data_IF_750552655937
#
_entry.id   IF_750552655937
#
_cell.length_a   1.000
_cell.length_b   1.000
_cell.length_c   1.000
_cell.angle_alpha   90.00
_cell.angle_beta   90.00
_cell.angle_gamma   90.00
#
_symmetry.space_group_name_H-M   'P 1'
#
loop_
_entity.id
_entity.type
_entity.pdbx_description
1 polymer ?
#
# COMPACT_ATOMS: atom_id res chain seq x y z
N UNK A 1 10.60 1.04 -17.48
CA UNK A 1 11.67 0.17 -17.96
C UNK A 1 13.18 0.71 -18.09
N UNK A 2 12.86 2.05 -19.19
CA UNK A 2 14.21 2.58 -19.33
C UNK A 2 15.03 2.79 -17.84
N UNK A 3 14.20 3.23 -16.85
CA UNK A 3 14.85 3.74 -16.08
C UNK A 3 15.70 2.65 -14.58
N UNK A 4 15.25 1.57 -14.59
CA UNK A 4 15.84 0.49 -14.01
C UNK A 4 17.23 0.00 -15.29
N UNK A 5 17.20 0.22 -16.13
CA UNK A 5 18.24 -0.15 -17.41
C UNK A 5 19.37 0.67 -17.10
N UNK A 6 19.47 1.82 -16.67
CA UNK A 6 20.60 2.61 -16.65
C UNK A 6 21.21 2.73 -15.16
N UNK A 7 20.84 1.76 -14.30
CA UNK A 7 21.52 1.44 -13.40
C UNK A 7 21.72 -0.09 -13.62
N UNK A 8 21.85 -0.80 -14.67
CA UNK A 8 22.31 -2.16 -15.23
C UNK A 8 21.51 -3.28 -14.53
N UNK A 9 20.02 -2.60 -14.05
CA UNK A 9 19.10 -3.71 -13.27
C UNK A 9 18.29 -4.07 -14.79
N UNK A 10 18.73 -4.70 -15.61
CA UNK A 10 17.79 -5.35 -16.43
C UNK A 10 17.47 -6.87 -16.65
N UNK A 11 16.29 -7.20 -15.93
CA UNK A 11 15.75 -8.62 -15.61
C UNK A 11 13.96 -8.22 -16.66
N UNK A 12 14.11 -9.50 -17.08
CA UNK A 12 12.63 -10.23 -17.42
C UNK A 12 12.06 -10.77 -16.23
N UNK A 13 10.67 -10.56 -15.84
CA UNK A 13 10.74 -11.82 -14.41
C UNK A 13 10.16 -13.09 -15.06
N UNK A 14 10.87 -13.97 -15.18
CA UNK A 14 9.95 -15.43 -15.35
C UNK A 14 9.18 -16.06 -14.44
N UNK A 15 9.72 -17.22 -13.85
CA UNK A 15 9.27 -18.18 -12.85
C UNK A 15 9.02 -17.79 -11.26
N UNK A 16 7.93 -17.44 -10.81
CA UNK A 16 7.97 -17.38 -9.42
C UNK A 16 6.92 -18.07 -8.29
N UNK A 17 7.57 -18.01 -7.66
CA UNK A 17 6.88 -18.74 -6.44
C UNK A 17 7.19 -17.70 -5.14
N UNK A 18 6.55 -18.14 -3.74
CA UNK A 18 6.85 -17.80 -2.83
C UNK A 18 7.32 -16.15 -2.54
N UNK A 19 8.43 -16.14 -1.97
CA UNK A 19 9.12 -15.05 -2.12
C UNK A 19 10.28 -15.08 -3.13
N UNK A 20 10.53 -16.00 -3.95
CA UNK A 20 11.07 -15.93 -5.14
C UNK A 20 10.63 -15.23 -6.94
N UNK A 21 11.45 -14.70 -7.47
CA UNK A 21 11.23 -15.07 -9.04
C UNK A 21 12.71 -15.02 -9.27
N UNK A 22 12.76 -15.83 -10.55
CA UNK A 22 13.49 -15.82 -11.52
C UNK A 22 13.83 -15.07 -12.71
N UNK A 23 14.55 -14.73 -13.42
CA UNK A 23 15.41 -14.27 -14.92
C UNK A 23 14.70 -14.66 -15.80
N UNK A 24 13.69 -14.62 -16.51
CA UNK A 24 13.30 -15.36 -17.56
C UNK A 24 14.56 -15.82 -18.61
N UNK A 25 15.67 -14.97 -18.72
CA UNK A 25 16.60 -15.88 -20.12
C UNK A 25 18.14 -16.13 -18.92
N UNK A 26 18.08 -15.81 -18.03
CA UNK A 26 18.85 -16.56 -16.53
C UNK A 26 18.85 -17.17 -15.64
N UNK A 27 19.71 -17.86 -15.38
CA UNK A 27 19.37 -19.01 -13.27
C UNK A 27 19.43 -17.53 -12.56
N UNK A 28 19.23 -16.45 -12.52
CA UNK A 28 19.42 -15.97 -11.37
C UNK A 28 18.26 -15.73 -10.66
N UNK A 29 18.03 -16.18 -9.35
CA UNK A 29 17.12 -16.15 -8.80
C UNK A 29 16.83 -14.90 -7.74
N UNK A 30 15.92 -13.91 -7.52
CA UNK A 30 15.64 -12.83 -6.61
C UNK A 30 14.60 -12.93 -5.63
N UNK A 31 15.22 -12.29 -4.52
CA UNK A 31 14.01 -12.07 -3.14
C UNK A 31 13.24 -11.04 -3.41
N UNK A 32 11.55 -10.93 -3.90
CA UNK A 32 10.90 -9.79 -3.71
C UNK A 32 10.61 -8.97 -2.48
N UNK A 33 11.53 -8.29 -2.20
CA UNK A 33 11.27 -7.36 -0.87
C UNK A 33 10.51 -6.11 -1.17
N UNK A 34 10.03 -5.86 -2.21
CA UNK A 34 9.13 -4.60 -2.48
C UNK A 34 7.65 -5.21 -2.80
N UNK A 35 7.29 -6.47 -3.32
CA UNK A 35 6.01 -7.13 -2.80
C UNK A 35 5.52 -6.41 -3.67
N UNK A 36 5.84 -5.48 -4.82
CA UNK A 36 5.05 -4.44 -5.61
C UNK A 36 3.85 -3.60 -4.79
N UNK A 37 4.95 -3.02 -3.46
CA UNK A 37 3.75 -2.45 -2.44
C UNK A 37 2.93 -2.85 -1.78
N UNK A 38 3.27 -4.10 -1.32
CA UNK A 38 2.05 -5.40 -0.76
C UNK A 38 1.03 -6.13 -1.72
N UNK A 39 1.19 -5.91 -3.06
CA UNK A 39 0.47 -6.61 -3.66
C UNK A 39 0.65 -8.20 -3.68
N UNK A 40 2.00 -8.85 -3.28
CA UNK A 40 2.32 -10.40 -3.38
C UNK A 40 2.27 -10.08 -1.51
N UNK A 41 1.62 -10.02 -0.62
CA UNK A 41 1.78 -10.02 0.95
C UNK A 41 1.78 -11.97 0.94
N UNK A 42 0.81 -12.25 0.50
CA UNK A 42 0.95 -14.22 0.17
C UNK A 42 1.94 -14.37 -0.39
N UNK A 43 2.64 -13.61 -0.73
CA UNK A 43 4.06 -14.54 -1.77
C UNK A 43 3.45 -14.36 -3.56
N UNK A 44 4.58 -14.74 -4.19
CA UNK A 44 3.72 -15.10 -5.27
C UNK A 44 3.20 -16.33 -5.95
N UNK A 45 2.12 -16.56 -6.61
CA UNK A 45 1.81 -17.94 -6.68
C UNK A 45 1.04 -18.50 -5.48
N UNK A 46 0.90 -17.45 -4.39
CA UNK A 46 0.14 -18.57 -3.43
C UNK A 46 -1.09 -19.79 -3.74
N UNK A 47 -0.34 -20.88 -3.19
CA UNK A 47 -1.12 -22.27 -4.02
C UNK A 47 -2.78 -22.01 -4.01
N UNK A 48 -3.00 -21.73 -2.55
CA UNK A 48 -4.65 -21.46 -2.23
C UNK A 48 -5.61 -20.83 -2.78
N UNK A 49 -4.68 -19.50 -3.29
CA UNK A 49 -5.21 -18.66 -4.08
C UNK A 49 -5.22 -18.71 -5.41
N UNK A 50 -4.25 -19.82 -5.52
CA UNK A 50 -4.39 -20.16 -7.44
C UNK A 50 -5.88 -20.70 -7.25
N UNK A 51 -6.00 -22.31 -6.12
CA UNK A 51 -7.06 -23.90 -6.63
C UNK A 51 -8.50 -22.64 -6.10
N UNK A 52 -8.25 -21.18 -5.46
CA UNK A 52 -9.72 -20.85 -5.25
C UNK A 52 -10.14 -19.93 -6.78
N UNK A 53 -9.49 -19.25 -7.23
CA UNK A 53 -9.66 -18.63 -8.61
C UNK A 53 -9.91 -20.04 -9.86
N UNK A 54 -9.09 -21.34 -9.34
CA UNK A 54 -9.25 -22.33 -10.61
C UNK A 54 -11.10 -23.21 -9.96
N UNK A 55 -11.39 -23.63 -9.14
CA UNK A 55 -12.35 -23.67 -8.74
C UNK A 55 -13.98 -22.55 -9.06
N UNK A 56 -13.25 -21.23 -8.85
CA UNK A 56 -14.31 -20.61 -9.52
C UNK A 56 -14.36 -20.39 -10.60
N UNK A 57 -13.08 -20.75 -11.70
CA UNK A 57 -13.38 -20.45 -13.04
C UNK A 57 -14.20 -22.07 -13.94
N UNK A 58 -14.61 -22.82 -13.04
CA UNK A 58 -15.23 -24.35 -13.42
C UNK A 58 -17.21 -23.88 -13.46
N UNK A 59 -17.41 -22.63 -12.79
CA UNK A 59 -18.92 -22.51 -11.64
C UNK A 59 -19.47 -21.37 -13.23
N UNK A 60 -18.31 -20.10 -12.44
CA UNK A 60 -18.93 -18.76 -12.84
C UNK A 60 -17.49 -18.03 -13.50
N UNK A 61 -18.00 -16.68 -14.22
CA UNK A 61 -16.91 -15.63 -15.16
C UNK A 61 -17.18 -14.42 -13.84
N UNK A 62 -16.98 -13.27 -14.58
CA UNK A 62 -16.92 -12.34 -14.27
C UNK A 62 -17.93 -11.57 -13.38
N UNK A 63 -19.11 -12.61 -13.98
CA UNK A 63 -20.64 -12.47 -13.09
C UNK A 63 -21.47 -11.33 -14.44
N UNK A 64 -22.54 -10.61 -13.51
CA UNK A 64 -23.25 -9.26 -14.45
C UNK A 64 -23.73 -8.47 -12.82
N UNK A 65 -23.27 -7.47 -12.97
CA UNK A 65 -23.50 -6.28 -12.04
C UNK A 65 -24.77 -5.50 -11.88
N UNK A 66 -25.78 -6.01 -12.80
CA UNK A 66 -27.52 -6.06 -12.63
C UNK A 66 -27.75 -7.08 -12.01
N UNK A 67 -27.20 -7.95 -11.41
CA UNK A 67 -27.89 -9.54 -11.11
C UNK A 67 -27.33 -9.37 -9.35
N UNK A 68 -27.80 -9.62 -8.77
CA UNK A 68 -27.54 -10.12 -7.18
C UNK A 68 -26.49 -11.54 -7.49
N UNK A 69 -25.46 -10.94 -6.69
CA UNK A 69 -24.14 -12.47 -6.78
C UNK A 69 -24.01 -12.94 -5.39
N UNK A 70 -24.18 -13.85 -5.11
CA UNK A 70 -23.77 -14.69 -4.15
C UNK A 70 -21.99 -14.52 -3.69
N UNK A 71 -20.75 -14.28 -4.68
CA UNK A 71 -19.83 -14.42 -4.21
C UNK A 71 -19.53 -13.05 -3.53
N UNK A 72 -20.09 -11.93 -4.62
CA UNK A 72 -20.18 -10.48 -4.02
C UNK A 72 -20.48 -10.08 -2.71
N UNK A 73 -21.86 -10.85 -2.25
CA UNK A 73 -22.78 -10.79 -1.05
C UNK A 73 -21.56 -11.10 -0.16
N UNK A 74 -21.05 -12.99 -0.22
CA UNK A 74 -19.99 -13.32 1.04
C UNK A 74 -18.93 -12.29 1.13
N UNK A 75 -18.41 -11.83 0.22
CA UNK A 75 -17.29 -11.11 0.51
C UNK A 75 -17.34 -9.67 1.15
N UNK A 76 -18.85 -9.10 0.43
CA UNK A 76 -18.94 -7.72 1.38
C UNK A 76 -19.50 -8.38 3.17
N UNK A 77 -19.75 -9.31 3.29
CA UNK A 77 -20.37 -9.61 4.82
C UNK A 77 -19.04 -9.98 5.77
N UNK A 78 -17.90 -10.79 4.40
CA UNK A 78 -16.80 -11.14 5.10
C UNK A 78 -15.71 -9.81 5.79
N UNK A 79 -15.98 -8.85 4.45
CA UNK A 79 -15.29 -7.46 4.92
C UNK A 79 -15.94 -7.11 6.23
N UNK A 80 -17.26 -7.24 6.37
CA UNK A 80 -17.52 -6.46 7.12
C UNK A 80 -17.75 -6.48 8.98
N UNK A 81 -17.93 -8.39 8.63
CA UNK A 81 -17.37 -8.76 10.07
C UNK A 81 -16.00 -8.65 10.17
N UNK A 82 -14.96 -8.45 9.77
CA UNK A 82 -13.57 -7.84 9.84
C UNK A 82 -13.50 -6.50 10.13
N UNK A 83 -14.15 -5.48 9.99
CA UNK A 83 -13.92 -3.95 10.17
C UNK A 83 -14.93 -3.49 11.77
N UNK A 84 -14.55 -2.90 12.23
CA UNK A 84 -14.99 -2.39 12.92
C UNK A 84 -16.10 -1.12 12.84
N UNK A 85 -17.55 -1.13 14.22
CA UNK A 85 -18.25 -0.61 14.46
C UNK A 85 -18.97 -0.93 13.12
N UNK A 86 -20.28 0.36 11.87
CA UNK A 86 -20.65 0.72 10.85
C UNK A 86 -20.15 0.36 9.55
N UNK A 87 -18.35 0.04 9.43
CA UNK A 87 -18.07 0.16 8.13
C UNK A 87 -18.11 -1.25 7.67
N UNK A 88 -19.76 -1.47 7.13
CA UNK A 88 -20.15 -2.44 6.60
C UNK A 88 -20.53 -2.95 5.05
N UNK A 89 -20.42 -1.50 4.72
CA UNK A 89 -20.82 -1.36 3.52
C UNK A 89 -19.66 -1.43 2.46
N UNK A 90 -19.99 -2.36 1.24
CA UNK A 90 -18.49 -2.32 0.03
C UNK A 90 -18.86 -2.38 -1.19
N UNK A 91 -18.42 -1.29 -1.64
CA UNK A 91 -18.38 -0.85 -3.41
C UNK A 91 -16.84 -1.48 -3.53
N UNK A 92 -16.67 -2.53 -5.04
CA UNK A 92 -15.66 -3.01 -5.46
C UNK A 92 -15.36 -2.61 -6.66
N UNK A 93 -14.05 -2.54 -7.15
CA UNK A 93 -13.72 -2.04 -7.94
C UNK A 93 -11.97 -2.58 -8.43
N UNK A 94 -11.72 -2.35 -9.65
CA UNK A 94 -10.81 -3.35 -10.15
C UNK A 94 -8.75 -2.70 -9.89
N UNK A 95 -9.03 -1.10 -9.62
CA UNK A 95 -8.09 -0.92 -9.18
C UNK A 95 -7.87 0.18 -8.09
N UNK A 96 -6.83 0.87 -7.23
CA UNK A 96 -6.92 1.34 -6.40
C UNK A 96 -7.19 2.85 -6.46
N UNK A 97 -7.14 3.47 -7.40
CA UNK A 97 -7.25 4.71 -8.22
C UNK A 97 -8.65 4.78 -7.75
N UNK A 98 -9.45 3.64 -9.00
CA UNK A 98 -11.06 4.23 -8.89
C UNK A 98 -11.85 3.84 -7.54
N UNK A 99 -10.89 3.05 -6.55
CA UNK A 99 -11.64 3.10 -5.09
C UNK A 99 -11.55 4.07 -4.51
N UNK A 100 -10.66 5.20 -5.07
CA UNK A 100 -10.27 6.22 -4.14
C UNK A 100 -11.30 7.21 -4.67
N UNK A 101 -11.04 7.18 -6.51
CA UNK A 101 -12.07 8.01 -6.74
C UNK A 101 -13.43 7.87 -6.70
N UNK A 102 -13.76 6.92 -6.21
CA UNK A 102 -15.27 6.65 -5.38
C UNK A 102 -15.14 7.21 -3.82
N UNK A 103 -14.66 7.02 -3.25
CA UNK A 103 -14.16 7.12 -1.80
C UNK A 103 -14.58 8.82 -1.89
N UNK A 104 -13.88 9.63 -2.67
CA UNK A 104 -13.60 10.82 -3.08
C UNK A 104 -15.52 11.43 -3.45
N UNK A 105 -15.75 10.69 -4.16
CA UNK A 105 -17.19 11.19 -4.57
C UNK A 105 -18.41 10.88 -3.82
N UNK A 106 -18.26 9.82 -3.27
CA UNK A 106 -18.93 9.33 -1.86
C UNK A 106 -18.98 10.60 -1.16
N UNK A 107 -17.33 11.19 -0.65
CA UNK A 107 -17.66 12.26 0.72
C UNK A 107 -18.26 13.47 -0.19
N UNK A 108 -18.06 13.74 -1.17
CA UNK A 108 -18.57 15.01 -2.01
C UNK A 108 -20.06 14.83 -1.89
N UNK A 109 -21.19 13.90 -2.33
CA UNK A 109 -22.24 14.15 -2.31
C UNK A 109 -22.80 13.62 -1.45
N UNK A 110 -22.40 13.13 -0.17
CA UNK A 110 -22.94 13.15 1.36
C UNK A 110 -22.68 14.16 2.17
N UNK A 111 -21.49 15.32 1.91
CA UNK A 111 -21.84 16.52 2.64
C UNK A 111 -22.02 17.68 1.86
N UNK A 112 -22.05 17.12 0.38
CA UNK A 112 -22.48 18.68 -0.47
C UNK A 112 -21.06 19.78 -0.56
N UNK A 113 -20.13 19.13 -0.39
CA UNK A 113 -19.20 19.94 -0.37
C UNK A 113 -17.96 19.45 -0.92
N UNK A 114 -16.99 20.52 -1.43
CA UNK A 114 -16.19 20.05 -2.76
C UNK A 114 -14.43 19.77 -2.14
N UNK A 115 -14.04 20.23 -1.00
CA UNK A 115 -12.57 20.69 -1.06
C UNK A 115 -12.56 18.79 0.20
N UNK A 116 -11.40 18.27 -0.33
CA UNK A 116 -10.48 17.63 0.06
C UNK A 116 -8.85 17.87 0.40
N UNK A 117 -8.88 17.72 1.77
CA UNK A 117 -7.67 18.00 2.55
C UNK A 117 -6.89 16.48 2.02
N UNK A 118 -5.09 16.11 1.43
CA UNK A 118 -4.72 15.42 1.27
C UNK A 118 -3.75 15.71 1.92
N UNK A 119 -2.47 13.99 2.33
CA UNK A 119 -1.08 14.31 1.92
C UNK A 119 0.12 14.92 1.19
N UNK A 120 1.20 16.34 1.33
CA UNK A 120 1.87 16.44 0.52
C UNK A 120 2.67 15.36 0.28
N UNK A 121 3.01 14.81 -0.80
CA UNK A 121 3.61 13.66 -1.21
C UNK A 121 3.35 12.35 -1.25
N UNK A 122 1.93 12.10 -0.82
CA UNK A 122 0.88 10.75 -0.78
C UNK A 122 0.97 10.62 -2.16
N UNK A 123 0.64 9.35 -2.29
CA UNK A 123 -0.49 8.82 -3.79
C UNK A 123 -1.61 7.99 -3.29
N UNK A 124 -1.66 7.69 -4.46
CA UNK A 124 -3.80 7.60 -4.55
C UNK A 124 -4.15 6.87 -5.36
N UNK A 125 -3.14 6.89 -6.70
CA UNK A 125 -3.76 5.98 -7.74
C UNK A 125 -3.15 7.47 -9.08
N UNK A 126 -3.81 6.96 -10.36
CA UNK A 126 -3.34 7.92 -11.60
C UNK A 126 -5.15 7.89 -12.09
N UNK A 127 -5.82 7.93 -11.28
CA UNK A 127 -7.04 8.26 -12.30
C UNK A 127 -7.55 9.54 -11.67
N UNK A 128 -9.01 9.79 -12.10
CA UNK A 128 -9.07 11.33 -11.90
C UNK A 128 -8.79 12.31 -10.90
N UNK A 129 -9.60 11.92 -9.76
CA UNK A 129 -9.99 12.75 -8.68
C UNK A 129 -9.25 11.78 -7.74
N UNK A 130 -8.37 10.51 -7.70
CA UNK A 130 -6.92 9.98 -7.08
C UNK A 130 -5.85 10.93 -7.26
N UNK A 131 -5.47 11.01 -8.62
CA UNK A 131 -4.14 11.59 -9.16
C UNK A 131 -4.31 12.93 -8.90
N UNK A 132 -5.26 13.96 -8.64
CA UNK A 132 -5.73 15.07 -8.11
C UNK A 132 -5.31 15.41 -6.51
N UNK A 133 -5.22 14.18 -5.37
CA UNK A 133 -4.84 14.20 -4.48
C UNK A 133 -3.26 13.54 -4.71
N UNK A 134 -2.70 13.63 -5.55
CA UNK A 134 -1.21 12.93 -5.18
C UNK A 134 -0.16 13.93 -5.49
N UNK A 135 1.27 14.46 -5.66
CA UNK A 135 2.14 14.55 -6.07
C UNK A 135 1.87 15.43 -7.50
N UNK A 136 2.49 16.49 -7.98
CA UNK A 136 1.93 17.48 -9.14
C UNK A 136 2.65 17.04 -10.21
N UNK A 137 3.65 16.18 -10.29
CA UNK A 137 4.34 15.50 -11.03
C UNK A 137 3.77 14.43 -11.76
N UNK A 138 2.85 14.05 -11.33
CA UNK A 138 1.52 12.90 -11.46
C UNK A 138 0.38 13.49 -12.52
N UNK A 139 0.16 14.59 -12.65
CA UNK A 139 -0.99 15.19 -13.19
C UNK A 139 -0.38 16.41 -13.94
N UNK A 140 0.93 17.20 -14.14
CA UNK A 140 1.59 18.35 -14.97
C UNK A 140 1.35 18.14 -16.48
N UNK A 141 1.82 16.57 -16.56
CA UNK A 141 1.98 16.12 -17.94
C UNK A 141 0.81 16.21 -18.77
N UNK A 142 -0.66 16.39 -18.10
CA UNK A 142 -1.72 15.85 -18.77
C UNK A 142 -2.80 17.11 -18.28
N UNK A 143 -2.24 18.03 -17.70
CA UNK A 143 -3.33 19.28 -17.51
C UNK A 143 -3.43 19.62 -16.12
N UNK A 144 -4.73 20.58 -16.07
CA UNK A 144 -5.19 21.11 -14.48
C UNK A 144 -5.65 19.58 -13.55
N UNK A 145 -5.52 18.89 -12.73
CA UNK A 145 -6.17 18.21 -11.69
C UNK A 145 -7.65 19.22 -11.63
N UNK A 146 -8.70 18.31 -11.19
CA UNK A 146 -9.66 18.29 -10.58
C UNK A 146 -9.59 19.22 -9.58
N UNK A 147 -10.46 20.49 -9.20
CA UNK A 147 -10.21 21.62 -8.50
C UNK A 147 -10.68 21.12 -6.92
N UNK A 148 -10.59 21.81 -5.77
CA UNK A 148 -10.58 21.57 -4.36
C UNK A 148 -9.99 20.49 -3.64
N UNK A 149 -8.36 20.01 -4.12
CA UNK A 149 -7.75 19.64 -3.27
C UNK A 149 -6.89 20.15 -3.04
N UNK A 150 -6.46 20.46 -1.37
CA UNK A 150 -5.34 21.21 -0.60
C UNK A 150 -4.96 19.81 -0.07
N UNK A 151 -3.37 20.70 -0.28
CA UNK A 151 -2.51 19.73 0.50
C UNK A 151 -1.52 20.15 1.58
N UNK A 152 -1.27 19.34 2.38
CA UNK A 152 -0.64 19.48 3.60
C UNK A 152 0.30 18.80 4.26
N UNK A 153 1.28 18.95 4.77
CA UNK A 153 2.46 18.47 5.53
C UNK A 153 1.91 16.94 6.15
N UNK A 154 2.54 15.66 5.66
CA UNK A 154 1.87 14.31 6.47
C UNK A 154 2.29 14.92 8.20
N UNK A 155 1.35 14.32 8.86
CA UNK A 155 1.66 14.17 10.54
C UNK A 155 2.09 15.92 11.47
N UNK A 156 1.13 16.42 10.38
CA UNK A 156 0.80 17.97 10.93
C UNK A 156 -0.32 17.87 11.17
N UNK A 157 -1.07 17.91 12.25
CA UNK A 157 -2.05 18.45 13.04
C UNK A 157 -2.81 19.42 12.85
N UNK A 158 -1.35 20.90 13.06
CA UNK A 158 -1.94 21.91 13.19
C UNK A 158 -1.89 22.43 11.40
N UNK A 159 -1.15 22.36 10.40
CA UNK A 159 -1.36 22.72 9.47
C UNK A 159 -2.76 22.02 8.78
N UNK A 160 -3.30 20.50 9.23
CA UNK A 160 -4.29 20.00 8.70
C UNK A 160 -5.56 21.33 9.50
N UNK A 161 -5.20 21.00 10.51
CA UNK A 161 -6.32 21.88 11.48
C UNK A 161 -6.55 23.60 10.84
N UNK A 162 -5.51 24.35 10.10
CA UNK A 162 -5.46 25.15 9.34
C UNK A 162 -6.18 25.10 8.32
N UNK A 163 -6.13 24.15 7.35
CA UNK A 163 -6.87 24.14 6.24
C UNK A 163 -7.91 23.28 5.98
N UNK A 164 -8.33 23.20 7.13
CA UNK A 164 -10.08 22.72 7.58
C UNK A 164 -10.83 23.51 7.97
N UNK A 165 -12.06 23.93 6.92
CA UNK A 165 -13.15 24.64 7.01
C UNK A 165 -14.58 24.02 6.70
N UNK A 166 -15.67 24.43 6.80
CA UNK A 166 -16.99 24.23 6.93
C UNK A 166 -16.84 23.54 5.17
N UNK A 167 -15.98 23.91 3.83
CA UNK A 167 -16.33 23.54 2.88
C UNK A 167 -15.68 22.28 2.50
N UNK A 168 -14.79 21.84 3.56
CA UNK A 168 -14.18 20.56 3.77
C UNK A 168 -14.73 18.81 2.88
N UNK A 169 -15.26 18.18 2.70
CA UNK A 169 -15.77 17.43 2.77
C UNK A 169 -15.06 15.87 3.16
N UNK A 170 -13.82 15.77 2.77
CA UNK A 170 -13.29 14.90 3.47
C UNK A 170 -11.71 15.34 4.00
N UNK A 171 -10.94 14.56 4.56
CA UNK A 171 -9.49 14.18 4.84
C UNK A 171 -9.42 12.86 4.54
N UNK A 172 -8.34 13.09 3.41
CA UNK A 172 -7.76 11.48 2.48
C UNK A 172 -6.08 11.61 3.03
N UNK A 173 -5.91 10.67 3.33
CA UNK A 173 -4.90 9.79 3.96
C UNK A 173 -4.37 8.49 3.35
N UNK A 174 -3.30 8.46 3.51
CA UNK A 174 -2.57 6.74 3.32
C UNK A 174 -2.33 6.88 5.38
N UNK A 175 -2.71 5.38 5.68
CA UNK A 175 -2.83 5.23 6.60
C UNK A 175 -1.11 5.35 7.05
N UNK A 176 0.12 5.15 5.90
CA UNK A 176 1.55 5.19 6.30
C UNK A 176 1.66 5.58 4.73
N UNK A 177 1.91 6.70 4.73
CA UNK A 177 2.03 7.08 3.52
C UNK A 177 3.83 6.54 2.68
N UNK A 178 3.64 5.14 1.50
CA UNK A 178 4.65 4.21 1.24
C UNK A 178 5.60 5.20 0.48
N UNK A 179 5.00 6.45 -0.54
CA UNK A 179 5.93 7.12 -1.40
C UNK A 179 7.02 8.05 -1.07
N UNK A 180 6.35 8.63 0.45
CA UNK A 180 6.74 10.15 1.46
C UNK A 180 7.89 9.43 2.18
N UNK A 181 8.51 7.95 2.11
CA UNK A 181 9.44 7.32 2.81
C UNK A 181 8.63 6.44 4.24
N UNK A 182 7.95 6.16 3.93
CA UNK A 182 7.00 5.47 5.30
C UNK A 182 7.55 6.32 6.35
N UNK A 183 6.79 7.13 6.87
CA UNK A 183 7.14 8.05 8.01
C UNK A 183 5.77 6.88 9.03
N UNK A 184 5.95 6.60 9.81
CA UNK A 184 4.86 6.46 10.94
C UNK A 184 4.78 7.70 11.63
N UNK A 185 3.23 7.77 11.65
CA UNK A 185 2.72 8.78 12.68
C UNK A 185 2.95 9.05 14.07
N UNK A 186 2.86 10.44 14.25
CA UNK A 186 2.54 10.29 16.32
C UNK A 186 1.49 9.79 16.40
N UNK A 187 1.72 8.96 17.46
CA UNK A 187 0.60 8.05 18.28
C UNK A 187 -0.71 8.37 18.87
N UNK A 188 -0.70 9.92 18.84
CA UNK A 188 -2.07 10.77 18.28
C UNK A 188 -2.42 11.39 17.56
N UNK A 189 -1.98 11.85 16.20
CA UNK A 189 -2.23 12.51 15.30
C UNK A 189 -3.55 11.43 14.60
N UNK A 190 -3.64 10.78 14.22
CA UNK A 190 -4.73 9.79 13.67
C UNK A 190 -6.30 9.93 14.81
N UNK A 191 -6.43 10.35 16.03
CA UNK A 191 -7.16 10.60 16.88
C UNK A 191 -7.43 12.11 17.02
N UNK A 192 -6.32 12.75 16.69
CA UNK A 192 -6.57 14.29 16.92
C UNK A 192 -7.32 14.59 15.05
N UNK A 193 -6.93 13.80 14.03
CA UNK A 193 -7.71 13.90 12.77
C UNK A 193 -8.89 13.70 12.90
N UNK A 194 -9.34 12.56 13.21
CA UNK A 194 -10.94 12.08 13.81
C UNK A 194 -11.56 13.35 14.26
N UNK A 195 -11.04 13.63 16.02
CA UNK A 195 -11.64 14.93 16.08
C UNK A 195 -11.82 15.86 15.64
N UNK A 196 -10.85 16.32 14.16
CA UNK A 196 -11.44 17.47 13.51
C UNK A 196 -12.33 17.34 12.59
N UNK A 197 -12.74 15.95 11.92
CA UNK A 197 -13.71 15.37 11.14
C UNK A 197 -14.69 15.68 11.95
N UNK A 198 -14.69 14.83 13.19
CA UNK A 198 -15.97 14.44 13.57
C UNK A 198 -16.38 16.13 14.66
N UNK A 199 -15.98 17.35 14.39
CA UNK A 199 -16.18 18.24 14.92
C UNK A 199 -17.03 19.21 13.55
N UNK A 200 -16.19 18.85 12.51
CA UNK A 200 -16.60 19.78 11.31
C UNK A 200 -17.34 19.32 10.36
N UNK A 201 -17.83 17.90 10.45
CA UNK A 201 -18.74 16.67 9.45
C UNK A 201 -17.60 16.51 8.35
N UNK A 202 -16.72 16.76 8.43
CA UNK A 202 -15.82 16.30 7.32
C UNK A 202 -15.50 14.80 7.37
N UNK A 203 -14.93 13.77 6.42
CA UNK A 203 -15.27 12.81 6.62
C UNK A 203 -13.26 12.52 6.73
N UNK A 204 -13.40 11.38 7.36
CA UNK A 204 -11.86 10.48 7.15
C UNK A 204 -12.34 9.37 6.35
N UNK A 205 -11.28 9.34 4.87
CA UNK A 205 -10.85 8.45 4.10
C UNK A 205 -9.61 7.91 4.64
N UNK A 206 -9.21 6.77 4.73
CA UNK A 206 -8.37 6.14 4.89
C UNK A 206 -7.50 5.04 4.14
N UNK A 207 -6.40 5.26 3.01
CA UNK A 207 -6.29 4.71 2.27
C UNK A 207 -5.44 3.64 2.96
N UNK A 208 -6.05 1.87 2.82
CA UNK A 208 -5.02 0.96 2.72
C UNK A 208 -4.67 -0.14 2.45
N UNK A 209 -4.32 0.54 0.95
CA UNK A 209 -4.12 -0.35 -0.39
C UNK A 209 -2.74 -1.02 -0.06
N UNK A 210 -2.24 -0.14 0.46
CA UNK A 210 -0.73 -0.72 0.94
C UNK A 210 -0.15 -1.29 2.37
N UNK A 211 -1.47 -0.85 3.67
CA UNK A 211 -0.94 -1.29 4.81
C UNK A 211 -2.00 -1.97 5.51
N UNK A 212 -2.66 -2.41 4.74
CA UNK A 212 -3.84 -3.93 5.42
C UNK A 212 -3.65 -5.09 4.92
N UNK A 213 -4.29 -5.77 5.08
CA UNK A 213 -4.26 -7.53 5.14
C UNK A 213 -3.20 -8.03 5.95
N UNK A 214 -2.85 -7.85 7.30
CA UNK A 214 -1.88 -7.88 7.59
C UNK A 214 -0.53 -7.63 7.26
N UNK A 215 -0.33 -6.55 6.68
CA UNK A 215 1.42 -5.63 6.70
C UNK A 215 1.29 -5.37 7.66
N UNK A 216 0.80 -4.70 7.98
CA UNK A 216 1.81 -3.56 9.89
C UNK A 216 1.14 -4.27 11.18
N UNK A 217 1.03 -5.79 10.63
CA UNK A 217 1.16 -6.91 11.93
C UNK A 217 -0.39 -6.93 12.65
N UNK A 218 -1.24 -6.23 12.00
CA UNK A 218 -3.05 -6.04 12.45
C UNK A 218 -3.12 -6.16 10.97
N UNK A 219 -5.09 -6.52 11.28
CA UNK A 219 -5.69 -6.84 10.02
C UNK A 219 -5.64 -5.72 8.85
N UNK A 220 -6.05 -4.26 9.77
CA UNK A 220 -5.99 -2.89 9.17
C UNK A 220 -5.02 -2.06 9.87
N UNK A 221 -4.29 -1.51 9.47
CA UNK A 221 -2.99 -0.71 9.32
C UNK A 221 -3.94 0.45 10.54
N UNK A 222 -5.05 1.12 10.21
CA UNK A 222 -5.61 2.13 11.31
C UNK A 222 -6.03 1.69 12.64
N UNK A 223 -6.06 0.18 12.77
CA UNK A 223 -6.08 -0.84 14.44
C UNK A 223 -5.54 0.18 15.26
N UNK A 224 -3.82 0.31 15.07
CA UNK A 224 -2.84 0.73 15.56
C UNK A 224 -3.04 1.82 16.31
N UNK A 225 -4.02 2.69 15.51
CA UNK A 225 -4.53 4.02 16.06
C UNK A 225 -5.26 4.13 17.32
N UNK A 226 -5.88 3.72 17.19
CA UNK A 226 -7.65 3.31 17.79
C UNK A 226 -8.89 4.03 17.57
N UNK A 227 -8.35 3.99 15.86
CA UNK A 227 -9.47 5.38 15.26
C UNK A 227 -10.70 4.17 14.37
N UNK A 228 -11.83 4.72 14.15
CA UNK A 228 -12.78 4.30 13.14
C UNK A 228 -13.02 5.43 11.81
N UNK A 229 -12.59 4.81 11.07
CA UNK A 229 -12.72 6.17 9.64
C UNK A 229 -13.99 6.25 9.29
N UNK A 230 -14.16 6.73 8.41
CA UNK A 230 -15.57 6.66 7.41
C UNK A 230 -15.15 5.97 6.86
N UNK A 231 -14.44 5.80 6.01
CA UNK A 231 -14.88 5.24 4.56
C UNK A 231 -12.83 4.36 4.75
N UNK A 232 -13.01 3.26 4.11
CA UNK A 232 -11.99 2.86 4.46
C UNK A 232 -11.44 2.27 2.25
N UNK A 233 -10.15 2.75 1.91
CA UNK A 233 -10.04 1.98 0.98
C UNK A 233 -8.92 0.47 1.02
N UNK A 234 -8.98 -0.70 -0.08
CA UNK A 234 -8.79 -1.78 0.09
C UNK A 234 -8.37 -2.03 -1.40
N UNK A 235 -7.08 -2.55 -1.43
CA UNK A 235 -6.70 -3.28 -3.07
C UNK A 235 -5.08 -3.71 -2.54
N UNK A 236 -4.78 -4.00 -3.69
CA UNK A 236 -3.29 -4.72 -3.49
C UNK A 236 -3.07 -6.14 -2.89
N UNK A 237 -2.71 -6.48 -1.67
CA UNK A 237 -2.97 -7.66 -0.90
C UNK A 237 -4.74 -8.38 -1.06
N UNK A 238 -5.41 -7.47 -1.30
CA UNK A 238 -6.79 -7.75 -1.38
C UNK A 238 -6.74 -9.13 -2.99
N UNK A 239 -6.15 -8.29 -3.76
CA UNK A 239 -6.11 -9.34 -5.20
C UNK A 239 -5.37 -10.78 -5.18
N UNK A 240 -4.30 -11.22 -3.37
CA UNK A 240 -3.56 -12.06 -3.66
C UNK A 240 -2.31 -11.98 -5.14
N UNK A 241 -2.20 -11.15 -5.34
CA UNK A 241 -1.23 -10.34 -7.21
C UNK A 241 -1.65 -11.88 -7.75
N UNK A 242 -2.79 -12.14 -7.78
CA UNK A 242 -3.52 -13.45 -8.99
C UNK A 242 -4.72 -12.56 -9.64
N UNK A 243 -6.03 -12.01 -9.10
CA UNK A 243 -6.84 -11.26 -9.79
C UNK A 243 -7.18 -9.95 -9.07
N UNK A 244 -7.27 -9.18 -10.16
CA UNK A 244 -7.72 -8.08 -9.99
C UNK A 244 -8.82 -7.23 -8.78
N UNK A 245 -8.68 -7.43 -7.93
CA UNK A 245 -10.02 -6.69 -7.18
C UNK A 245 -9.59 -5.91 -6.07
N UNK A 246 -10.66 -4.60 -5.88
CA UNK A 246 -10.91 -3.51 -4.77
C UNK A 246 -11.65 -3.44 -4.17
N UNK A 247 -11.91 -2.50 -2.55
CA UNK A 247 -12.78 -2.04 -2.46
C UNK A 247 -12.99 -1.27 -1.35
N UNK A 248 -13.92 -0.08 -1.99
CA UNK A 248 -13.87 0.86 -0.69
C UNK A 248 -15.11 0.84 0.05
N UNK A 249 -14.84 0.88 1.63
CA UNK A 249 -15.62 0.50 2.40
C UNK A 249 -16.00 1.41 3.29
N UNK A 250 -17.50 1.64 3.08
CA UNK A 250 -18.36 2.73 3.81
C UNK A 250 -18.56 2.58 5.28
N UNK A 251 -18.90 3.39 6.10
CA UNK A 251 -20.11 3.58 7.04
C UNK A 251 -21.60 3.56 6.73
N UNK A 252 -22.50 2.63 7.23
CA UNK A 252 -23.87 2.79 7.20
C UNK A 252 -24.43 3.52 6.43
N UNK A 253 -24.24 5.06 7.03
CA UNK A 253 -24.87 5.77 6.47
C UNK A 253 -24.82 6.56 5.29
N UNK A 254 -23.54 6.15 4.50
CA UNK A 254 -22.94 6.48 3.18
C UNK A 254 -23.17 5.78 2.45
N UNK A 255 -24.00 4.74 2.51
CA UNK A 255 -24.61 3.92 1.21
C UNK A 255 -25.63 4.84 0.65
N UNK A 256 -26.24 5.35 1.49
CA UNK A 256 -27.46 6.45 0.65
C UNK A 256 -27.31 7.54 -0.28
N UNK A 257 -25.83 7.72 -0.11
CA UNK A 257 -25.68 8.46 -1.64
C UNK A 257 -25.86 7.90 -2.89
N UNK A 258 -25.72 6.30 -2.93
CA UNK A 258 -26.62 5.51 -4.00
C UNK A 258 -27.97 5.40 -4.25
N UNK A 259 -28.75 5.89 -3.32
CA UNK A 259 -30.12 5.48 -2.91
C UNK A 259 -30.98 6.30 -4.47
N UNK A 260 -30.92 7.74 -4.60
CA UNK A 260 -31.01 8.10 -6.03
C UNK A 260 -31.05 7.66 -6.95
N UNK A 261 -29.70 7.28 -7.80
CA UNK A 261 -29.35 6.74 -8.67
C UNK A 261 -28.38 5.32 -8.37
N UNK A 262 -28.82 4.13 -8.47
CA UNK A 262 -28.06 3.48 -8.23
C UNK A 262 -26.87 2.96 -9.22
N UNK A 263 -26.72 3.98 -10.22
CA UNK A 263 -25.88 3.77 -11.28
C UNK A 263 -24.92 5.12 -11.29
N UNK A 264 -24.79 5.96 -10.49
CA UNK A 264 -24.01 6.86 -9.72
C UNK A 264 -22.74 6.63 -9.64
N UNK A 265 -21.88 5.31 -10.01
CA UNK A 265 -21.00 4.85 -9.96
C UNK A 265 -21.03 2.81 -10.43
N UNK A 266 -20.50 3.30 -11.84
CA UNK A 266 -20.43 1.74 -12.05
C UNK A 266 -18.92 0.82 -12.29
N UNK A 267 -18.65 0.07 -12.01
CA UNK A 267 -17.52 -0.16 -12.85
C UNK A 267 -17.78 -1.98 -13.35
N UNK A 268 -17.71 -2.08 -14.64
CA UNK A 268 -18.10 -3.46 -15.11
C UNK A 268 -16.84 -4.90 -14.62
N UNK A 269 -16.02 -4.63 -14.46
CA UNK A 269 -15.07 -5.16 -13.98
C UNK A 269 -15.25 -5.46 -12.18
N UNK A 270 -15.46 -4.36 -12.00
CA UNK A 270 -15.73 -4.30 -10.23
C UNK A 270 -16.76 -4.99 -9.73
N UNK A 271 -16.37 -5.90 -8.24
CA UNK A 271 -16.80 -7.50 -7.71
C UNK A 271 -16.51 -8.52 -8.90
N UNK A 272 -16.22 -8.26 -9.76
CA UNK A 272 -15.77 -9.56 -10.88
C UNK A 272 -15.86 -11.00 -10.00
N UNK A 273 -17.00 -12.07 -9.89
CA UNK A 273 -17.36 -12.78 -8.92
C UNK A 273 -16.24 -13.97 -9.06
N UNK A 274 -15.13 -13.75 -10.18
CA UNK A 274 -13.89 -14.87 -9.58
C UNK A 274 -12.62 -14.07 -8.93
N UNK A 275 -13.14 -12.59 -8.73
CA UNK A 275 -12.19 -11.68 -8.04
C UNK A 275 -12.60 -12.05 -6.52
N UNK A 276 -14.22 -11.90 -6.37
CA UNK A 276 -14.47 -11.92 -5.40
C UNK A 276 -14.30 -13.27 -4.47
N UNK A 277 -13.94 -14.39 -5.09
CA UNK A 277 -13.86 -15.69 -4.70
C UNK A 277 -12.12 -15.76 -3.82
N UNK A 278 -11.37 -14.66 -4.78
CA UNK A 278 -10.21 -14.78 -5.02
C UNK A 278 -9.72 -13.96 -3.07
N UNK A 279 -10.42 -13.02 -3.21
CA UNK A 279 -10.55 -12.14 -2.03
C UNK A 279 -10.98 -12.91 -0.98
N UNK A 280 -11.77 -13.34 -1.06
CA UNK A 280 -12.47 -13.99 0.13
C UNK A 280 -11.37 -15.32 0.73
N UNK A 281 -10.66 -15.54 -0.13
CA UNK A 281 -9.57 -16.48 0.41
C UNK A 281 -8.32 -15.87 0.99
N UNK A 282 -8.03 -14.71 0.28
CA UNK A 282 -6.80 -14.03 1.02
C UNK A 282 -7.22 -13.66 2.53
N UNK A 283 -8.00 -13.17 2.74
CA UNK A 283 -9.11 -12.69 3.75
C UNK A 283 -8.91 -13.85 4.97
N UNK A 284 -9.44 -15.04 4.26
CA UNK A 284 -9.43 -16.32 5.05
C UNK A 284 -7.84 -16.71 5.69
N UNK A 285 -7.23 -16.78 4.83
CA UNK A 285 -5.72 -16.91 5.33
C UNK A 285 -4.98 -15.16 5.85
N UNK A 286 -5.55 -14.41 5.79
CA UNK A 286 -4.66 -13.01 6.27
C UNK A 286 -5.37 -12.87 7.44
N UNK A 287 -6.64 -13.17 7.93
CA UNK A 287 -6.97 -12.26 9.14
C UNK A 287 -7.42 -14.17 10.41
N UNK A 288 -6.24 -14.74 10.09
CA UNK A 288 -6.34 -15.45 10.91
C UNK A 288 -4.86 -15.14 12.34
N UNK A 289 -5.69 -15.50 13.68
CA UNK A 289 -4.24 -15.39 14.73
C UNK A 289 -3.16 -15.52 14.61
N UNK A 290 -3.05 -16.30 14.12
CA UNK A 290 -1.85 -17.31 13.74
C UNK A 290 -1.18 -16.69 12.36
N UNK A 291 -1.71 -16.29 11.74
CA UNK A 291 -0.85 -15.61 10.56
C UNK A 291 -0.52 -14.24 10.89
N UNK A 292 -1.45 -13.40 11.50
CA UNK A 292 -0.80 -12.09 12.57
C UNK A 292 0.60 -12.51 13.22
N UNK A 293 0.35 -13.54 13.90
CA UNK A 293 1.54 -13.96 15.26
C UNK A 293 3.00 -14.01 14.12
N UNK A 294 2.94 -14.59 13.08
CA UNK A 294 3.80 -15.13 12.54
C UNK A 294 4.33 -13.76 11.98
N UNK A 295 3.69 -12.53 11.51
CA UNK A 295 3.83 -11.23 10.51
C UNK A 295 4.66 -10.82 12.33
N UNK A 296 4.06 -10.31 13.06
CA UNK A 296 4.63 -9.66 14.19
C UNK A 296 6.17 -10.38 14.86
N UNK A 297 6.10 -11.12 14.88
CA UNK A 297 7.10 -12.30 14.82
C UNK A 297 8.31 -11.81 14.22
N UNK A 298 8.32 -12.40 12.57
CA UNK A 298 8.51 -11.77 11.61
C UNK A 298 9.13 -10.28 11.70
N UNK A 299 8.49 -9.24 11.76
CA UNK A 299 8.68 -8.25 11.66
C UNK A 299 9.85 -7.62 13.11
N UNK A 300 9.14 -8.25 14.56
CA UNK A 300 10.26 -8.11 15.23
C UNK A 300 11.71 -8.98 15.30
N UNK A 301 11.99 -9.89 14.34
CA UNK A 301 13.12 -10.61 13.69
C UNK A 301 13.97 -8.88 13.00
N UNK A 302 13.06 -8.80 11.90
CA UNK A 302 13.97 -7.42 10.91
C UNK A 302 14.06 -6.44 11.37
N UNK A 303 13.44 -5.96 12.62
CA UNK A 303 14.16 -4.88 13.47
C UNK A 303 14.46 -4.98 14.34
N UNK A 304 15.00 -6.11 14.66
CA UNK A 304 16.25 -5.94 15.45
C UNK A 304 17.34 -6.20 14.47
N UNK A 305 17.17 -6.99 13.50
CA UNK A 305 18.59 -7.39 12.43
C UNK A 305 19.24 -6.21 11.86
N UNK A 306 17.86 -5.33 11.32
CA UNK A 306 17.84 -4.10 10.37
C UNK A 306 18.86 -3.02 11.44
N UNK A 307 18.32 -3.22 12.88
CA UNK A 307 18.63 -1.94 13.98
C UNK A 307 20.18 -2.40 13.91
N UNK A 308 20.47 -3.70 14.04
CA UNK A 308 21.99 -4.52 14.25
C UNK A 308 22.87 -3.89 12.62
N UNK A 309 22.45 -3.84 11.45
CA UNK A 309 22.42 -3.25 10.31
C UNK A 309 23.06 -2.02 10.53
N UNK A 310 22.14 -1.26 10.98
CA UNK A 310 22.06 0.36 11.07
C UNK A 310 24.11 0.29 11.69
N UNK A 311 23.86 0.05 13.09
CA UNK A 311 24.96 0.40 13.55
C UNK A 311 26.38 -0.14 13.29
N UNK A 312 26.45 -1.08 12.08
CA UNK A 312 27.19 -2.05 11.25
C UNK A 312 27.43 -0.82 10.09
N UNK A 313 27.02 -0.59 9.59
CA UNK A 313 26.86 0.56 7.91
C UNK A 313 26.42 1.75 8.20
N UNK A 314 27.40 2.59 8.24
CA UNK A 314 27.13 4.23 8.14
C UNK A 314 26.31 4.58 6.95
N UNK A 315 25.97 4.05 5.83
CA UNK A 315 25.05 4.66 5.12
C UNK A 315 23.75 4.22 5.98
N UNK A 316 23.19 3.17 6.43
CA UNK A 316 21.80 3.25 7.59
C UNK A 316 21.41 3.65 8.30
N UNK A 317 21.13 5.03 8.48
CA UNK A 317 20.92 5.62 9.55
C UNK A 317 19.55 5.19 10.60
N UNK A 318 18.82 4.93 9.61
CA UNK A 318 17.14 4.18 10.70
C UNK A 318 16.34 3.64 10.30
N UNK A 319 15.73 2.67 11.09
CA UNK A 319 14.76 1.86 10.86
C UNK A 319 13.32 2.80 10.38
N UNK A 320 12.35 3.00 9.97
CA UNK A 320 11.12 3.37 9.70
C UNK A 320 10.30 2.50 10.12
N UNK A 321 9.22 1.42 10.88
CA UNK A 321 8.58 0.46 11.46
C UNK A 321 7.48 0.48 11.76
N UNK A 322 6.39 -0.33 11.15
CA UNK A 322 5.26 -0.93 11.52
C UNK A 322 5.12 -2.24 11.05
N UNK A 323 4.90 -3.06 11.41
CA UNK A 323 4.92 -4.19 11.21
C UNK A 323 6.27 -4.43 10.38
N UNK A 324 5.65 -5.52 9.27
CA UNK A 324 6.73 -5.79 8.11
C UNK A 324 6.13 -4.74 6.88
N UNK A 325 5.85 -3.47 7.16
CA UNK A 325 5.49 -2.24 6.40
C UNK A 325 6.83 -1.59 6.99
N UNK A 326 7.84 -1.39 6.42
CA UNK A 326 9.15 -0.97 6.76
C UNK A 326 10.16 -0.28 5.56
N UNK A 327 10.67 1.26 6.29
CA UNK A 327 11.37 1.70 5.68
C UNK A 327 12.89 2.28 5.77
N UNK A 328 14.12 1.52 5.05
CA UNK A 328 15.44 1.81 5.40
C UNK A 328 15.42 3.32 5.23
N UNK A 329 16.01 4.25 6.17
CA UNK A 329 16.37 5.49 5.87
C UNK A 329 17.55 6.04 5.84
N UNK A 330 18.46 6.30 4.68
CA UNK A 330 19.43 6.33 4.33
C UNK A 330 20.44 7.40 4.47
N UNK A 331 21.29 8.07 4.36
CA UNK A 331 22.47 8.60 4.50
C UNK A 331 22.05 10.37 3.91
N UNK A 332 21.63 9.49 2.54
CA UNK A 332 21.27 11.39 1.47
C UNK A 332 20.38 10.37 0.25
N UNK A 333 19.61 11.42 -0.68
CA UNK A 333 18.83 10.63 -1.62
C UNK A 333 19.69 9.93 -2.49
N UNK A 334 21.10 9.97 -2.70
CA UNK A 334 21.88 9.29 -3.47
C UNK A 334 21.90 8.20 -3.11
N UNK A 335 22.19 7.50 -2.08
CA UNK A 335 22.36 6.23 -0.83
C UNK A 335 20.98 5.43 -2.07
N UNK A 336 20.01 5.97 -1.97
CA UNK A 336 18.80 5.10 -2.38
C UNK A 336 19.04 4.20 -3.77
N UNK A 337 19.39 4.75 -5.30
CA UNK A 337 19.61 4.00 -5.75
C UNK A 337 20.38 3.36 -5.53
N UNK A 338 21.82 3.73 -5.16
CA UNK A 338 22.67 2.90 -4.71
C UNK A 338 22.46 2.08 -4.14
N UNK A 339 21.81 1.72 -2.97
CA UNK A 339 21.29 0.67 -1.99
C UNK A 339 20.35 -0.58 -3.11
N UNK A 340 19.35 0.17 -3.71
CA UNK A 340 18.74 -1.14 -4.71
C UNK A 340 19.78 -1.51 -5.90
N UNK A 341 20.69 -0.94 -6.14
CA UNK A 341 21.53 -1.50 -7.54
C UNK A 341 22.61 -2.68 -6.61
N UNK A 342 22.95 -2.79 -5.81
CA UNK A 342 23.64 -3.38 -4.42
C UNK A 342 22.95 -4.50 -3.92
N UNK A 343 21.82 -4.19 -3.77
CA UNK A 343 20.47 -5.30 -3.00
C UNK A 343 20.29 -6.14 -4.72
N UNK A 344 20.18 -5.40 -5.77
CA UNK A 344 19.94 -6.69 -6.71
C UNK A 344 20.81 -7.26 -7.21
N UNK A 345 22.45 -6.79 -7.30
CA UNK A 345 23.48 -7.22 -7.17
C UNK A 345 23.62 -8.56 -6.37
N UNK A 346 23.26 -8.54 -5.03
CA UNK A 346 22.97 -9.95 -3.70
C UNK A 346 21.95 -10.45 -4.18
N UNK A 347 20.59 -10.26 -4.96
CA UNK A 347 19.96 -10.98 -5.38
C UNK A 347 18.65 -10.72 -4.67
N UNK A 348 18.31 -9.38 -4.40
CA UNK A 348 17.60 -8.77 -3.49
C UNK A 348 16.72 -7.85 -4.64
N UNK A 349 15.27 -7.70 -4.39
CA UNK A 349 14.43 -6.66 -5.57
C UNK A 349 13.93 -6.04 -3.89
N UNK A 350 14.04 -4.36 -4.55
CA UNK A 350 13.93 -3.45 -3.14
C UNK A 350 13.71 -2.11 -3.98
N UNK A 351 12.79 -1.34 -4.17
CA UNK A 351 12.71 -0.51 -4.72
C UNK A 351 12.74 1.38 -3.61
N UNK A 352 13.54 1.87 -3.96
CA UNK A 352 13.05 3.31 -2.82
C UNK A 352 11.49 4.17 -3.00
N UNK A 353 11.36 5.05 -2.43
CA UNK A 353 10.21 5.95 -2.05
C UNK A 353 10.77 6.79 -3.10
N UNK A 354 9.14 7.00 -4.17
CA UNK A 354 9.62 8.07 -5.40
C UNK A 354 9.84 9.69 -4.73
N UNK A 355 8.98 10.13 -3.75
CA UNK A 355 8.93 11.17 -3.02
C UNK A 355 10.16 11.56 -1.98
N UNK A 356 10.87 10.48 -1.62
CA UNK A 356 11.80 10.59 -0.61
C UNK A 356 12.83 9.14 -0.79
N UNK A 357 13.79 10.07 -1.98
CA UNK A 357 14.93 8.35 -2.72
C UNK A 357 15.77 7.87 -1.05
N UNK A 358 15.98 9.11 -0.15
CA UNK A 358 16.59 8.56 1.11
C UNK A 358 16.19 7.61 1.77
N UNK A 359 15.06 7.12 1.40
CA UNK A 359 13.97 5.77 2.06
C UNK A 359 14.25 4.59 0.75
N UNK A 360 14.37 3.84 1.40
CA UNK A 360 14.54 1.99 0.52
C UNK A 360 13.36 1.66 1.20
N UNK A 361 12.45 1.03 0.90
CA UNK A 361 11.17 0.44 1.14
C UNK A 361 11.35 -1.38 0.87
N UNK A 362 11.58 -1.50 2.29
CA UNK A 362 11.53 -2.88 2.61
C UNK A 362 10.32 -4.16 2.95
N UNK A 363 9.49 -4.62 2.37
CA UNK A 363 8.43 -5.02 1.98
C UNK A 363 8.74 -6.61 1.90
N UNK A 364 8.66 -7.48 2.55
CA UNK A 364 9.15 -8.50 2.18
C UNK A 364 7.78 -9.24 2.29
N UNK A 365 7.24 -11.00 1.55
CA UNK A 365 6.24 -11.21 1.76
C UNK A 365 5.70 -11.61 3.26
N UNK A 366 4.62 -11.71 3.93
CA UNK A 366 4.10 -12.06 4.59
C UNK A 366 3.93 -13.39 5.47
N UNK A 367 3.83 -13.99 4.16
CA UNK A 367 4.28 -15.90 4.61
C UNK A 367 6.17 -16.00 4.54
N UNK A 368 6.80 -14.87 4.82
CA UNK A 368 8.27 -15.27 4.36
C UNK A 368 8.70 -16.09 5.89
N UNK A 369 9.58 -17.32 5.60
CA UNK A 369 10.43 -18.22 6.85
C UNK A 369 11.16 -17.61 7.18
N UNK A 370 11.15 -18.09 8.70
CA UNK A 370 12.53 -17.31 9.76
C UNK A 370 13.68 -17.65 8.73
N UNK A 371 14.15 -18.98 8.18
CA UNK A 371 15.23 -19.03 7.21
C UNK A 371 15.65 -18.22 6.23
N UNK A 372 14.07 -17.67 5.29
CA UNK A 372 14.57 -17.27 3.90
C UNK A 372 14.58 -15.58 4.82
N UNK A 373 14.10 -15.21 6.09
CA UNK A 373 14.58 -13.98 6.51
C UNK A 373 15.90 -13.85 6.98
N UNK A 374 16.51 -14.90 7.57
CA UNK A 374 18.16 -14.99 7.83
C UNK A 374 18.85 -14.44 6.46
N UNK A 375 18.56 -15.32 5.54
CA UNK A 375 19.11 -15.35 4.07
C UNK A 375 18.47 -13.60 3.42
N UNK A 376 17.56 -13.40 3.43
CA UNK A 376 17.11 -11.98 3.38
C UNK A 376 18.20 -11.15 3.80
N UNK A 377 18.42 -10.85 5.19
CA UNK A 377 18.88 -10.08 6.06
C UNK A 377 20.85 -10.27 6.10
N UNK A 378 20.99 -11.64 5.79
CA UNK A 378 22.78 -12.00 5.14
C UNK A 378 23.24 -11.33 3.75
N UNK A 379 21.88 -10.95 3.05
CA UNK A 379 22.21 -10.38 1.55
C UNK A 379 22.20 -8.80 1.80
N UNK A 380 21.13 -8.10 2.40
CA UNK A 380 21.28 -7.10 2.76
C UNK A 380 22.47 -6.53 3.17
N UNK A 381 22.92 -7.15 4.41
CA UNK A 381 24.11 -6.90 4.92
C UNK A 381 25.45 -6.48 4.00
N UNK A 382 25.68 -7.58 2.84
CA UNK A 382 26.74 -7.77 1.78
C UNK A 382 26.14 -6.48 0.95
N UNK A 383 24.76 -6.22 0.67
CA UNK A 383 24.27 -4.72 -0.21
C UNK A 383 24.75 -3.55 0.27
N UNK A 384 24.94 -3.47 1.60
CA UNK A 384 24.79 -2.42 2.53
C UNK A 384 26.07 -1.47 2.50
N UNK A 385 27.33 -2.98 2.58
CA UNK A 385 28.56 -2.68 2.95
C UNK A 385 29.11 -2.45 1.48
N UNK A 386 28.89 -2.77 0.12
CA UNK A 386 28.70 -2.62 -1.12
C UNK A 386 28.61 -1.12 -1.35
N UNK A 387 26.88 -1.23 -0.60
CA UNK A 387 26.89 0.60 -1.07
C UNK A 387 27.48 1.27 -0.55
N UNK A 388 27.98 1.42 0.65
CA UNK A 388 28.94 2.05 1.52
C UNK A 388 29.78 2.70 0.61
N UNK A 389 30.26 1.35 0.12
CA UNK A 389 32.15 1.47 -0.92
C UNK A 389 31.65 2.19 -1.97
N UNK A 390 31.07 1.79 -2.63
CA UNK A 390 30.37 2.89 -3.86
C UNK A 390 30.30 4.28 -3.44
N UNK A 391 29.73 4.84 -2.40
CA UNK A 391 29.11 6.23 -1.70
C UNK A 391 30.50 6.72 -1.88
N UNK A 392 31.35 5.91 -1.04
CA UNK A 392 33.09 6.65 -1.18
C UNK A 392 33.48 6.99 -2.24
N UNK A 393 33.50 6.07 -3.05
CA UNK A 393 34.06 6.23 -4.47
C UNK A 393 33.74 7.11 -5.51
N UNK A 394 32.22 7.24 -5.37
CA UNK A 394 31.68 8.37 -6.34
C UNK A 394 32.04 10.15 -5.16
N UNK A 395 31.84 10.05 -3.95
CA UNK A 395 32.85 11.08 -3.31
C UNK A 395 33.99 11.48 -3.69
N UNK A 396 34.72 10.74 -3.61
CA UNK A 396 36.11 10.82 -4.38
C UNK A 396 36.24 11.46 -5.56
N UNK A 397 35.75 10.81 -6.53
CA UNK A 397 35.19 11.41 -8.28
C UNK A 397 34.79 12.82 -8.55
N UNK A 398 33.94 13.06 -7.57
CA UNK A 398 33.25 14.74 -7.62
C UNK A 398 33.82 15.65 -7.08
N UNK A 399 34.89 15.29 -6.37
CA UNK A 399 35.85 16.57 -5.98
C UNK A 399 36.90 16.89 -6.80
N UNK A 400 37.07 16.34 -8.02
CA UNK A 400 38.12 16.03 -9.06
C UNK A 400 37.44 16.80 -10.48
N UNK A 401 36.05 16.86 -10.90
CA UNK A 401 35.57 17.43 -11.61
C UNK A 401 35.19 18.81 -11.66
#
# INVERSE_FOLDING_TARGET
MRFWRQFDMDLVMGRRQGVWFQDLDGDKRYMNLHCNGGLYNLGHRNPEVIRALENATREVDIGNGHLISEARARLGRRIAELMPCDLDYSVFGVSGGEAVDLAIKVARAHTGRLKVIFAKGGYHGHTGLAMAAGDSRYYAPFGPPCPGFIQVPFNDAHALSSALDDDTAAILLETIPATLGMPVPAPDYYRNVRRMCDKTGALLILDEVQTGFGRTGRLWGFEHFGIVPDMVVLGKGMSGGIYPITATVLRTPLEAVSHPDPHIHVSTGGGSELGCHVALKVLELSSTPSFLDHVNRLAAKFGQEVESLAGKHGILTKLRQLGLFMGLELEDESCGPILCKTAFDNGLFMVYANNDKAVVQLLPPLIMTFDEADEALGRLDRALAQAGELKKLFARHGDRA
#
